data_IF_258057597229
#
_entry.id   IF_258057597229
#
_cell.length_a   1.000
_cell.length_b   1.000
_cell.length_c   1.000
_cell.angle_alpha   90.00
_cell.angle_beta   90.00
_cell.angle_gamma   90.00
#
_symmetry.space_group_name_H-M   'P 1'
#
loop_
_entity.id
_entity.type
_entity.pdbx_description
1 polymer ?
#
# COMPACT_ATOMS: atom_id res chain seq x y z
N UNK A 1 31.82 -3.10 39.83
CA UNK A 1 31.20 -1.62 39.17
C UNK A 1 31.97 -0.68 39.87
N UNK A 2 32.61 -0.01 38.51
CA UNK A 2 33.51 0.79 38.74
C UNK A 2 32.79 2.24 39.49
N UNK A 3 31.99 2.43 39.99
CA UNK A 3 31.92 3.73 40.22
C UNK A 3 32.69 5.23 40.12
N UNK A 4 33.64 5.26 39.91
CA UNK A 4 34.59 6.09 39.59
C UNK A 4 34.73 6.20 38.06
N UNK A 5 34.50 5.39 37.46
CA UNK A 5 34.30 5.49 35.62
C UNK A 5 32.71 6.32 35.36
N UNK A 6 31.66 6.21 35.88
CA UNK A 6 30.56 6.98 36.03
C UNK A 6 30.74 8.76 35.70
N UNK A 7 31.58 9.14 36.97
CA UNK A 7 32.16 10.44 37.38
C UNK A 7 33.13 10.80 35.95
N UNK A 8 33.63 10.25 35.31
CA UNK A 8 34.08 10.83 34.03
C UNK A 8 33.36 10.78 32.78
N UNK A 9 32.53 10.26 32.87
CA UNK A 9 31.45 10.50 31.65
C UNK A 9 31.27 12.02 31.66
N UNK A 10 31.24 12.35 30.04
CA UNK A 10 31.48 14.16 30.11
C UNK A 10 29.56 14.35 30.09
N UNK A 11 29.40 15.81 30.31
CA UNK A 11 28.54 16.10 29.93
C UNK A 11 27.62 16.58 28.97
N UNK A 12 26.42 16.63 28.72
CA UNK A 12 25.48 16.52 27.86
C UNK A 12 26.23 18.03 26.67
N UNK A 13 25.82 19.39 27.81
CA UNK A 13 26.47 20.50 27.34
C UNK A 13 28.03 20.52 26.24
N UNK A 14 29.05 19.66 27.10
CA UNK A 14 30.29 19.60 26.70
C UNK A 14 30.18 19.00 25.23
N UNK A 15 29.60 17.90 24.58
CA UNK A 15 29.41 17.39 23.37
C UNK A 15 28.45 18.23 22.42
N UNK A 16 27.58 19.00 23.14
CA UNK A 16 26.41 19.72 22.06
C UNK A 16 27.62 20.35 20.71
N UNK A 17 27.97 21.36 21.30
CA UNK A 17 28.61 22.63 20.27
C UNK A 17 29.68 21.65 19.20
N UNK A 18 30.82 20.69 19.57
CA UNK A 18 31.45 19.70 18.65
C UNK A 18 30.53 19.10 17.77
N UNK A 19 29.49 18.28 18.58
CA UNK A 19 28.54 17.25 17.46
C UNK A 19 28.04 17.98 16.60
N UNK A 20 27.73 19.42 16.96
CA UNK A 20 26.73 20.36 16.27
C UNK A 20 27.92 20.52 14.84
N UNK A 21 28.90 20.54 15.09
CA UNK A 21 30.01 21.24 14.23
C UNK A 21 30.21 19.87 13.06
N UNK A 22 29.72 18.99 13.58
CA UNK A 22 30.59 17.66 12.98
C UNK A 22 28.93 17.21 11.97
N UNK A 23 27.97 17.90 12.39
CA UNK A 23 26.58 17.81 11.62
C UNK A 23 25.75 19.18 11.16
N UNK A 24 26.64 19.95 10.68
CA UNK A 24 26.19 21.79 10.96
C UNK A 24 24.43 21.85 10.28
N UNK A 25 23.99 20.71 9.29
CA UNK A 25 22.62 21.31 8.78
C UNK A 25 21.49 20.42 9.99
N UNK A 26 21.68 19.72 10.55
CA UNK A 26 21.07 19.03 11.47
C UNK A 26 20.42 20.02 12.50
N UNK A 27 19.19 19.72 13.24
CA UNK A 27 18.20 20.31 13.81
C UNK A 27 18.94 20.33 15.59
N UNK A 28 19.09 21.63 16.58
CA UNK A 28 19.51 21.11 17.62
C UNK A 28 19.01 20.12 18.39
N UNK A 29 17.66 19.96 18.12
CA UNK A 29 16.57 19.29 18.98
C UNK A 29 17.13 17.78 18.62
N UNK A 30 17.51 17.54 17.16
CA UNK A 30 18.30 16.13 16.54
C UNK A 30 19.91 15.60 17.36
N UNK A 31 20.53 16.98 17.19
CA UNK A 31 21.85 16.77 18.24
C UNK A 31 21.73 16.07 19.27
N UNK A 32 20.84 17.29 20.36
CA UNK A 32 20.68 17.17 21.61
C UNK A 32 20.34 15.50 22.09
N UNK A 33 19.10 15.20 21.71
CA UNK A 33 18.58 13.61 21.35
C UNK A 33 19.93 12.25 20.86
N UNK A 34 21.04 12.69 19.91
CA UNK A 34 21.76 11.91 19.32
C UNK A 34 22.56 11.84 20.89
N UNK A 35 23.20 13.30 21.37
CA UNK A 35 24.44 13.13 22.50
C UNK A 35 23.79 12.54 23.47
N UNK A 36 22.60 12.59 23.77
CA UNK A 36 21.81 12.05 25.18
C UNK A 36 21.80 10.02 24.63
N UNK A 37 21.45 9.76 24.00
CA UNK A 37 21.43 8.45 23.60
C UNK A 37 22.93 7.76 23.83
N UNK A 38 23.43 8.81 22.89
CA UNK A 38 25.34 7.95 23.40
C UNK A 38 25.61 8.35 24.75
N UNK A 39 25.33 8.96 25.10
CA UNK A 39 25.61 9.16 26.79
C UNK A 39 24.83 8.08 27.26
N UNK A 40 23.87 7.83 27.52
CA UNK A 40 22.93 6.56 28.24
C UNK A 40 23.69 5.27 27.83
N UNK A 41 23.57 5.57 26.66
CA UNK A 41 24.53 3.94 26.02
C UNK A 41 25.55 3.79 26.79
N UNK A 42 26.75 4.72 26.78
CA UNK A 42 27.48 4.27 27.41
C UNK A 42 27.64 4.38 28.84
N UNK A 43 26.67 4.81 29.66
CA UNK A 43 26.57 4.42 30.93
C UNK A 43 25.65 3.18 31.11
N UNK A 44 25.03 2.74 30.48
CA UNK A 44 25.01 1.60 30.39
C UNK A 44 25.79 0.35 29.94
N UNK A 45 27.04 0.67 29.28
CA UNK A 45 27.88 0.12 29.32
C UNK A 45 28.79 -0.26 30.16
N UNK A 46 29.31 1.11 30.44
CA UNK A 46 29.83 1.03 31.90
C UNK A 46 29.09 0.42 33.00
N UNK A 47 28.14 0.63 33.12
CA UNK A 47 27.05 -0.57 34.27
C UNK A 47 27.44 -2.15 33.96
N UNK A 48 27.08 -2.60 32.55
CA UNK A 48 27.18 -3.96 32.90
C UNK A 48 28.67 -4.33 32.65
N UNK A 49 29.69 -3.49 32.59
CA UNK A 49 31.12 -3.94 32.53
C UNK A 49 31.54 -4.09 31.23
N UNK A 50 30.88 -3.96 30.14
CA UNK A 50 31.45 -4.32 28.70
C UNK A 50 32.32 -2.63 28.75
N UNK A 51 32.11 -1.43 29.10
CA UNK A 51 33.03 -0.60 29.08
C UNK A 51 34.01 -0.21 29.44
N UNK A 52 35.74 -0.81 30.00
CA UNK A 52 37.00 -0.95 30.91
C UNK A 52 36.91 0.62 30.37
N UNK A 53 36.93 1.49 29.88
CA UNK A 53 37.46 2.66 29.84
C UNK A 53 36.40 4.47 29.25
N UNK A 54 36.61 5.26 29.77
CA UNK A 54 35.67 6.07 28.92
C UNK A 54 36.17 6.75 27.54
N UNK A 55 35.73 6.54 26.34
CA UNK A 55 35.92 7.03 24.84
C UNK A 55 36.28 8.63 25.25
N UNK A 56 37.09 9.20 24.67
CA UNK A 56 37.67 10.48 24.51
C UNK A 56 36.42 11.39 23.84
N UNK A 57 36.24 12.50 24.45
CA UNK A 57 35.10 13.26 23.83
C UNK A 57 34.86 13.76 22.42
N UNK A 58 36.02 13.48 21.95
CA UNK A 58 35.87 13.44 20.05
C UNK A 58 35.12 12.20 19.42
N UNK A 59 35.37 10.68 20.35
CA UNK A 59 34.54 9.80 19.93
C UNK A 59 33.57 9.69 19.91
N UNK A 60 32.96 9.96 21.36
CA UNK A 60 31.90 10.42 21.95
C UNK A 60 30.93 11.24 20.86
N UNK A 61 31.40 12.70 20.47
CA UNK A 61 30.80 13.29 18.99
C UNK A 61 30.68 12.60 18.30
N UNK A 62 31.68 11.93 17.83
CA UNK A 62 32.07 11.43 16.46
C UNK A 62 30.72 10.12 15.90
N UNK A 63 30.69 9.33 17.00
CA UNK A 63 29.29 8.47 17.57
C UNK A 63 27.84 9.13 17.50
N UNK A 64 28.08 10.18 17.98
CA UNK A 64 26.85 11.17 18.35
C UNK A 64 26.14 11.71 16.92
N UNK A 65 27.19 12.62 16.31
CA UNK A 65 27.11 12.66 14.80
C UNK A 65 26.77 11.76 13.66
N UNK A 66 27.06 10.38 13.94
CA UNK A 66 26.84 9.42 13.07
C UNK A 66 25.69 9.14 13.34
N UNK A 67 24.85 8.86 14.68
CA UNK A 67 23.54 8.87 14.96
C UNK A 67 22.66 9.54 14.29
N UNK A 68 22.83 10.92 14.53
CA UNK A 68 22.21 12.12 13.95
C UNK A 68 22.30 11.57 12.18
N UNK A 69 23.52 11.49 11.46
CA UNK A 69 23.09 11.28 10.03
C UNK A 69 22.19 10.15 10.10
N UNK A 70 22.16 9.01 10.63
CA UNK A 70 21.42 7.82 10.47
C UNK A 70 20.15 8.90 10.95
N UNK A 71 19.54 9.02 11.58
CA UNK A 71 18.14 9.24 11.64
C UNK A 71 17.81 10.41 11.08
N UNK A 72 18.62 11.12 10.30
CA UNK A 72 18.06 11.87 9.26
C UNK A 72 18.05 11.14 8.00
N UNK A 73 18.66 10.41 7.43
CA UNK A 73 18.41 9.65 6.42
C UNK A 73 17.70 8.83 6.08
N UNK A 74 16.79 9.01 4.75
CA UNK A 74 16.00 8.51 4.79
C UNK A 74 15.56 6.94 4.51
N UNK A 75 14.86 6.40 5.04
CA UNK A 75 14.58 4.64 5.47
C UNK A 75 13.88 4.54 4.13
N UNK A 76 13.12 5.20 3.26
CA UNK A 76 13.08 5.05 1.55
C UNK A 76 14.33 5.61 0.62
N UNK A 77 14.49 4.51 -0.32
CA UNK A 77 16.23 4.99 -0.95
C UNK A 77 15.53 4.03 -2.41
N UNK A 78 15.92 5.00 -3.33
CA UNK A 78 15.91 4.11 -4.68
C UNK A 78 16.77 2.67 -4.77
N UNK A 79 15.98 1.78 -5.19
CA UNK A 79 16.75 0.07 -5.54
C UNK A 79 16.47 0.28 -6.87
N UNK A 80 17.31 -0.96 -7.43
CA UNK A 80 17.52 -1.92 -8.71
C UNK A 80 16.59 -2.48 -8.35
N UNK A 81 15.46 -2.86 -9.36
CA UNK A 81 14.53 -4.32 -9.27
C UNK A 81 14.94 -5.11 -10.38
N UNK A 82 15.33 -6.13 -9.68
CA UNK A 82 16.12 -7.26 -10.36
C UNK A 82 15.45 -8.20 -10.68
N UNK A 83 14.01 -8.60 -9.98
CA UNK A 83 13.37 -9.77 -9.54
C UNK A 83 12.38 -10.42 -11.01
N UNK A 84 12.68 -9.44 -11.79
CA UNK A 84 11.90 -10.10 -13.07
C UNK A 84 10.45 -9.36 -12.46
N UNK A 85 10.12 -8.85 -11.72
CA UNK A 85 8.51 -8.91 -11.67
C UNK A 85 8.37 -7.12 -11.53
N UNK A 86 7.36 -6.54 -12.36
CA UNK A 86 7.81 -5.49 -13.01
C UNK A 86 7.37 -4.52 -11.59
N UNK A 87 5.81 -4.99 -11.55
CA UNK A 87 4.99 -4.47 -10.53
C UNK A 87 5.11 -5.27 -8.85
N UNK A 88 6.37 -5.35 -8.63
CA UNK A 88 6.83 -5.81 -7.00
C UNK A 88 5.97 -5.00 -6.34
N UNK A 89 5.36 -5.93 -5.54
CA UNK A 89 4.51 -4.93 -3.88
C UNK A 89 5.58 -4.53 -3.04
N UNK A 90 6.65 -5.28 -2.74
CA UNK A 90 7.43 -4.54 -1.80
C UNK A 90 8.59 -3.59 -2.29
N UNK A 91 8.72 -3.57 -3.87
CA UNK A 91 9.43 -2.72 -4.63
C UNK A 91 8.42 -1.28 -4.29
N UNK A 92 7.27 -0.98 -4.11
CA UNK A 92 6.30 -0.08 -4.50
C UNK A 92 5.64 -0.39 -5.95
N UNK A 93 5.53 -1.14 -6.58
CA UNK A 93 4.54 -1.34 -7.24
C UNK A 93 4.73 -0.44 -8.82
N UNK A 94 3.84 -0.25 -9.25
CA UNK A 94 4.24 0.70 -10.41
C UNK A 94 4.78 2.42 -10.03
N UNK A 95 5.94 2.94 -10.75
CA UNK A 95 6.71 3.75 -10.98
C UNK A 95 5.78 5.23 -12.07
N UNK A 96 5.78 6.29 -11.19
CA UNK A 96 5.35 7.38 -11.87
C UNK A 96 5.87 7.77 -12.61
N UNK A 97 5.96 8.50 -13.98
CA UNK A 97 6.62 9.02 -14.98
C UNK A 97 7.05 10.46 -14.30
N UNK A 98 7.91 10.95 -14.65
CA UNK A 98 8.80 11.89 -13.72
C UNK A 98 7.70 12.96 -14.71
N UNK A 99 7.25 13.47 -15.10
CA UNK A 99 5.53 14.24 -15.44
C UNK A 99 4.97 14.15 -14.07
N UNK A 100 4.34 13.09 -13.89
CA UNK A 100 3.39 12.66 -13.04
C UNK A 100 3.94 12.81 -11.51
N UNK A 101 5.14 12.29 -11.91
CA UNK A 101 5.96 12.06 -10.14
C UNK A 101 5.97 13.95 -9.29
N UNK A 102 6.56 14.97 -10.67
CA UNK A 102 6.26 16.61 -10.21
C UNK A 102 5.27 16.80 -10.17
N UNK A 103 4.52 16.62 -10.58
CA UNK A 103 2.99 16.73 -10.93
C UNK A 103 2.37 16.47 -9.07
N UNK A 104 2.37 15.41 -8.70
CA UNK A 104 2.29 15.16 -7.45
C UNK A 104 3.05 16.13 -6.10
N UNK A 105 4.50 16.05 -6.69
CA UNK A 105 5.03 17.12 -5.80
C UNK A 105 4.10 18.79 -5.72
N UNK A 106 4.15 19.07 -6.66
CA UNK A 106 3.90 20.72 -6.93
C UNK A 106 2.11 20.46 -6.31
N UNK A 107 1.32 19.76 -6.71
CA UNK A 107 0.11 19.35 -5.82
C UNK A 107 -0.36 19.25 -3.65
N UNK A 108 1.58 18.58 -3.43
CA UNK A 108 1.58 18.77 -2.18
C UNK A 108 2.31 19.81 -1.84
N UNK A 109 3.22 20.54 -2.39
CA UNK A 109 3.77 21.60 -2.12
C UNK A 109 2.78 22.76 -1.85
N UNK A 110 1.72 23.14 -2.79
CA UNK A 110 0.65 24.16 -2.80
C UNK A 110 -0.58 23.66 -2.11
N UNK A 111 -1.48 25.06 -1.83
CA UNK A 111 -2.93 24.88 -1.83
C UNK A 111 -3.66 24.48 -3.33
N UNK A 112 -4.36 23.57 -3.29
CA UNK A 112 -4.82 23.43 -4.78
C UNK A 112 -6.68 23.59 -4.62
N UNK A 113 -7.33 23.04 -5.80
CA UNK A 113 -8.73 23.30 -5.76
C UNK A 113 -8.89 21.92 -5.51
N UNK A 114 -8.52 20.97 -4.90
CA UNK A 114 -8.73 19.73 -4.94
C UNK A 114 -10.47 19.55 -4.40
N UNK A 115 -11.00 20.47 -3.20
CA UNK A 115 -12.47 20.50 -3.23
C UNK A 115 -13.25 22.18 -3.52
N UNK A 116 -12.68 22.52 -4.23
CA UNK A 116 -12.97 24.01 -4.69
C UNK A 116 -13.41 23.76 -6.04
N UNK A 117 -14.49 24.80 -6.77
CA UNK A 117 -14.54 25.07 -7.77
C UNK A 117 -14.27 26.62 -7.95
N UNK A 118 -13.16 26.93 -8.72
CA UNK A 118 -12.96 28.62 -8.94
C UNK A 118 -13.66 29.14 -9.44
N UNK A 119 -14.22 28.58 -10.77
CA UNK A 119 -15.60 29.01 -11.71
C UNK A 119 -17.13 29.34 -10.56
N UNK A 120 -17.35 28.27 -9.80
CA UNK A 120 -18.79 28.82 -9.07
C UNK A 120 -18.40 29.59 -7.34
N UNK A 121 -16.52 30.03 -7.52
CA UNK A 121 -16.52 30.03 -5.87
C UNK A 121 -17.25 29.25 -4.68
N UNK A 122 -17.72 28.01 -5.21
CA UNK A 122 -17.94 26.53 -4.50
C UNK A 122 -17.33 25.61 -4.00
N UNK A 123 -17.69 24.69 -3.04
CA UNK A 123 -16.97 23.44 -3.18
C UNK A 123 -17.84 22.34 -4.02
N UNK A 124 -16.63 21.97 -4.91
CA UNK A 124 -16.05 20.97 -6.39
C UNK A 124 -16.26 19.62 -5.55
N UNK A 125 -16.29 18.90 -6.50
CA UNK A 125 -15.79 17.11 -6.53
C UNK A 125 -14.34 16.95 -6.42
N UNK A 126 -13.91 15.77 -5.62
CA UNK A 126 -12.35 15.52 -5.85
C UNK A 126 -12.98 14.69 -6.99
N UNK A 127 -13.58 13.75 -7.09
CA UNK A 127 -13.47 13.23 -8.19
C UNK A 127 -13.85 13.60 -9.57
N UNK A 128 -14.13 14.79 -9.81
CA UNK A 128 -14.44 15.79 -11.11
C UNK A 128 -12.83 15.79 -11.59
N UNK A 129 -11.55 16.11 -10.77
CA UNK A 129 -10.38 16.02 -11.76
C UNK A 129 -10.28 14.48 -12.56
N UNK A 130 -10.21 13.28 -12.18
CA UNK A 130 -9.98 12.53 -12.72
C UNK A 130 -10.99 11.62 -13.56
N UNK A 131 -12.09 11.52 -13.32
CA UNK A 131 -13.69 10.62 -13.80
C UNK A 131 -13.23 10.40 -15.50
N UNK A 132 -13.57 12.11 -15.91
CA UNK A 132 -13.50 12.37 -17.53
C UNK A 132 -12.38 11.58 -17.90
N UNK A 133 -11.19 11.96 -17.61
CA UNK A 133 -10.15 11.14 -18.11
C UNK A 133 -9.58 9.27 -17.51
N UNK A 134 -10.62 8.93 -16.71
CA UNK A 134 -10.76 7.66 -16.37
C UNK A 134 -11.73 6.90 -16.93
N UNK A 135 -12.72 7.75 -17.68
CA UNK A 135 -13.82 7.38 -18.70
C UNK A 135 -13.18 6.88 -20.00
N UNK A 136 -12.70 8.10 -20.54
CA UNK A 136 -11.85 8.36 -21.60
C UNK A 136 -10.81 7.00 -21.58
N UNK A 137 -10.39 6.90 -20.68
CA UNK A 137 -9.53 5.64 -21.32
C UNK A 137 -9.60 4.15 -21.15
N UNK A 138 -10.53 4.07 -20.37
CA UNK A 138 -11.67 2.77 -20.42
C UNK A 138 -12.79 2.64 -20.82
N UNK A 139 -12.84 3.52 -21.45
CA UNK A 139 -15.05 3.40 -22.17
C UNK A 139 -16.09 2.90 -21.25
N UNK A 140 -15.69 3.71 -19.94
CA UNK A 140 -16.71 3.20 -19.03
C UNK A 140 -17.36 4.51 -18.70
N UNK A 141 -18.67 4.67 -18.80
CA UNK A 141 -19.29 6.11 -18.33
C UNK A 141 -19.54 6.32 -17.20
N UNK A 142 -18.86 5.91 -16.04
CA UNK A 142 -18.68 6.63 -15.15
C UNK A 142 -17.17 5.81 -14.24
N UNK A 143 -16.50 6.23 -13.11
CA UNK A 143 -15.22 6.20 -13.05
C UNK A 143 -15.17 6.43 -11.41
N UNK A 144 -14.76 6.07 -10.39
CA UNK A 144 -14.61 6.41 -8.98
C UNK A 144 -13.02 5.59 -8.77
N UNK A 145 -12.77 6.94 -7.97
CA UNK A 145 -10.94 6.78 -7.84
C UNK A 145 -11.18 6.10 -5.68
N UNK A 146 -10.61 5.46 -5.84
CA UNK A 146 -10.60 4.76 -4.22
C UNK A 146 -9.05 4.45 -4.02
N UNK A 147 -8.54 4.35 -2.16
CA UNK A 147 -7.40 4.35 -1.85
C UNK A 147 -6.73 3.29 -2.97
N UNK A 148 -7.47 2.03 -2.76
CA UNK A 148 -6.62 0.96 -3.56
C UNK A 148 -8.02 -0.38 -3.61
N UNK A 149 -7.56 -1.51 -4.80
CA UNK A 149 -8.00 -2.21 -5.10
C UNK A 149 -9.40 -3.16 -3.95
N UNK A 150 -8.58 -3.42 -2.93
CA UNK A 150 -9.53 -3.95 -1.87
C UNK A 150 -10.90 -2.82 -1.18
N UNK A 151 -10.27 -1.33 -0.94
CA UNK A 151 -11.47 -0.55 -1.10
C UNK A 151 -12.34 -0.53 -1.99
N UNK A 152 -11.82 -0.24 -3.46
CA UNK A 152 -12.73 -0.60 -4.65
C UNK A 152 -13.98 -1.83 -4.69
N UNK A 153 -13.44 -2.86 -3.95
CA UNK A 153 -14.39 -4.41 -3.88
C UNK A 153 -14.83 -4.16 -2.55
N UNK A 154 -14.64 -3.83 -1.81
CA UNK A 154 -15.32 -3.41 -0.57
C UNK A 154 -16.07 -2.38 -0.78
N UNK A 155 -16.17 -1.28 -1.38
CA UNK A 155 -17.53 -0.15 -1.65
C UNK A 155 -18.56 -0.76 -2.73
N UNK A 156 -17.83 -1.64 -3.48
CA UNK A 156 -18.59 -2.08 -4.90
C UNK A 156 -19.37 -3.41 -3.85
N UNK A 157 -19.01 -4.22 -3.39
CA UNK A 157 -19.65 -5.29 -3.04
C UNK A 157 -20.65 -4.75 -1.89
N UNK A 158 -20.63 -4.19 -0.72
CA UNK A 158 -21.34 -3.18 0.05
C UNK A 158 -22.15 -2.88 -0.17
N UNK A 159 -22.07 -2.23 -1.24
CA UNK A 159 -23.41 -0.95 -2.14
C UNK A 159 -24.22 -1.92 -2.90
N UNK A 160 -24.05 -2.74 -3.52
CA UNK A 160 -24.45 -3.42 -4.54
C UNK A 160 -25.13 -5.33 -4.06
N UNK A 161 -24.56 -5.84 -2.97
CA UNK A 161 -24.60 -6.83 -2.80
C UNK A 161 -24.91 -7.30 -1.20
N UNK A 162 -24.56 -6.76 -0.33
CA UNK A 162 -25.00 -6.59 0.83
C UNK A 162 -26.50 -7.57 1.25
N UNK A 163 -26.34 -8.10 2.11
CA UNK A 163 -27.03 -9.38 2.25
C UNK A 163 -27.49 -10.29 1.07
N UNK A 164 -27.25 -10.71 0.03
CA UNK A 164 -27.41 -11.83 -1.13
C UNK A 164 -26.02 -12.43 -1.62
N UNK A 165 -26.18 -13.28 -2.35
CA UNK A 165 -25.38 -13.82 -2.96
C UNK A 165 -24.35 -13.45 -3.93
N UNK A 166 -22.89 -13.92 -3.86
CA UNK A 166 -21.89 -13.53 -4.93
C UNK A 166 -21.27 -14.63 -5.56
N UNK A 167 -22.06 -14.75 -7.00
CA UNK A 167 -21.46 -16.24 -7.61
C UNK A 167 -20.24 -16.22 -7.82
N UNK A 168 -18.84 -16.78 -7.43
CA UNK A 168 -17.45 -16.98 -7.80
C UNK A 168 -16.86 -18.05 -7.98
N UNK A 169 -16.12 -18.37 -8.74
CA UNK A 169 -15.38 -19.92 -9.00
C UNK A 169 -14.31 -19.65 -8.33
N UNK A 170 -14.73 -21.10 -7.50
CA UNK A 170 -13.29 -21.73 -6.72
C UNK A 170 -12.28 -21.71 -6.94
N UNK A 171 -11.63 -21.68 -8.12
CA UNK A 171 -10.34 -21.25 -8.70
C UNK A 171 -10.09 -19.61 -8.63
N UNK A 172 -10.82 -18.95 -8.71
CA UNK A 172 -10.27 -17.50 -8.26
C UNK A 172 -10.28 -17.25 -6.77
N UNK A 173 -10.63 -18.09 -6.18
CA UNK A 173 -10.55 -17.26 -4.28
C UNK A 173 -9.12 -17.09 -4.47
N UNK A 174 -8.26 -16.28 -4.36
CA UNK A 174 -7.40 -15.72 -4.26
C UNK A 174 -7.19 -14.86 -3.14
N UNK A 175 -5.71 -15.42 -2.50
CA UNK A 175 -5.18 -14.74 -1.65
C UNK A 175 -4.09 -14.08 -2.44
N UNK A 176 -3.69 -12.27 -2.08
CA UNK A 176 -3.09 -11.13 -2.13
C UNK A 176 -2.10 -10.61 -1.33
N UNK A 177 -0.73 -10.20 -1.37
CA UNK A 177 -0.46 -8.81 -0.54
C UNK A 177 -0.32 -8.70 0.60
N UNK A 178 -0.29 -10.16 1.46
CA UNK A 178 -0.56 -9.84 2.73
C UNK A 178 -1.81 -10.03 3.28
N UNK A 179 -2.95 -10.91 3.18
CA UNK A 179 -3.77 -11.63 3.67
C UNK A 179 -5.10 -11.01 3.29
N UNK A 180 -4.69 -10.17 2.07
CA UNK A 180 -6.37 -10.03 1.03
C UNK A 180 -7.07 -11.14 0.24
N UNK A 181 -8.05 -11.49 1.40
CA UNK A 181 -8.51 -12.82 0.81
C UNK A 181 -10.15 -12.73 0.32
N UNK A 182 -10.72 -13.19 -1.18
CA UNK A 182 -11.61 -12.44 -1.49
C UNK A 182 -12.46 -12.84 -0.68
N UNK A 183 -12.68 -14.39 -0.28
CA UNK A 183 -14.06 -14.45 1.15
C UNK A 183 -14.33 -13.72 2.32
N UNK A 184 -13.13 -13.50 3.00
CA UNK A 184 -13.34 -12.36 3.98
C UNK A 184 -14.03 -11.16 3.48
N UNK A 185 -12.85 -10.88 2.01
CA UNK A 185 -13.85 -9.30 2.38
C UNK A 185 -15.37 -9.42 1.76
N UNK A 186 -16.00 -10.39 1.19
CA UNK A 186 -17.09 -10.75 0.80
C UNK A 186 -17.70 -10.93 2.21
N UNK A 187 -17.60 -11.62 3.60
CA UNK A 187 -18.22 -11.78 4.64
C UNK A 187 -17.95 -10.14 4.99
N UNK A 188 -16.94 -9.23 5.21
CA UNK A 188 -16.89 -7.84 6.01
C UNK A 188 -17.70 -7.24 5.14
N UNK A 189 -18.33 -7.08 3.65
CA UNK A 189 -19.20 -6.48 3.16
C UNK A 189 -20.49 -7.07 3.17
N UNK A 190 -20.89 -8.13 3.96
CA UNK A 190 -22.44 -8.67 4.38
C UNK A 190 -22.70 -9.36 3.37
N UNK A 191 -22.13 -9.68 2.37
CA UNK A 191 -22.41 -10.32 1.14
C UNK A 191 -21.95 -11.85 1.31
N UNK A 192 -22.78 -13.00 0.82
CA UNK A 192 -22.81 -14.17 0.84
C UNK A 192 -21.87 -14.68 -0.14
N UNK A 193 -20.99 -15.25 -0.22
CA UNK A 193 -19.61 -16.12 -0.89
C UNK A 193 -20.68 -17.11 -1.49
N UNK A 194 -21.15 -17.23 -2.66
CA UNK A 194 -21.46 -18.64 -3.47
C UNK A 194 -19.93 -19.05 -4.81
N UNK A 195 -19.83 -20.17 -3.96
CA UNK A 195 -18.38 -20.78 -4.52
C UNK A 195 -19.10 -21.79 -5.94
N UNK A 196 -18.66 -21.65 -7.19
CA UNK A 196 -18.70 -22.58 -7.84
C UNK A 196 -17.57 -23.46 -8.55
N UNK A 197 -17.77 -24.32 -9.43
CA UNK A 197 -16.77 -25.03 -10.13
C UNK A 197 -16.12 -25.70 -9.56
N UNK A 198 -14.84 -26.03 -10.04
CA UNK A 198 -13.59 -26.45 -9.32
C UNK A 198 -12.44 -26.28 -9.01
N UNK A 199 -11.47 -26.47 -8.08
CA UNK A 199 -10.62 -25.95 -8.38
C UNK A 199 -9.46 -25.16 -9.73
N UNK A 200 -9.76 -26.09 -10.58
CA UNK A 200 -9.46 -26.35 -11.87
C UNK A 200 -9.83 -26.13 -13.44
N UNK A 201 -11.56 -26.31 -12.97
CA UNK A 201 -12.60 -26.40 -14.38
C UNK A 201 -13.76 -25.64 -13.64
N UNK A 202 -14.10 -24.60 -14.19
CA UNK A 202 -15.46 -23.56 -13.76
C UNK A 202 -16.10 -23.39 -15.38
N UNK A 203 -17.20 -23.44 -15.91
CA UNK A 203 -17.89 -22.90 -16.90
C UNK A 203 -19.12 -22.55 -16.34
N UNK A 204 -19.42 -21.49 -17.56
CA UNK A 204 -20.57 -20.70 -17.19
C UNK A 204 -21.87 -21.25 -17.07
N UNK A 205 -21.74 -22.84 -17.48
CA UNK A 205 -22.80 -23.53 -17.15
C UNK A 205 -23.20 -23.85 -15.31
N UNK A 206 -21.81 -23.66 -14.71
CA UNK A 206 -21.29 -23.49 -13.33
C UNK A 206 -21.97 -22.40 -12.42
N UNK A 207 -21.70 -21.49 -12.96
CA UNK A 207 -22.75 -20.16 -12.63
C UNK A 207 -24.09 -20.46 -13.02
N UNK A 208 -24.67 -20.63 -13.96
CA UNK A 208 -25.76 -20.79 -14.19
C UNK A 208 -26.63 -21.30 -13.11
N UNK A 209 -25.97 -22.43 -12.91
CA UNK A 209 -26.84 -23.73 -12.28
C UNK A 209 -26.67 -22.78 -10.55
N UNK A 210 -26.13 -21.97 -10.16
CA UNK A 210 -25.89 -21.53 -9.24
C UNK A 210 -26.96 -20.09 -8.93
N UNK A 211 -27.33 -19.27 -9.94
CA UNK A 211 -28.43 -18.00 -9.56
C UNK A 211 -29.34 -18.85 -9.42
N UNK A 212 -30.13 -17.94 -8.11
CA UNK A 212 -31.22 -18.15 -7.33
C UNK A 212 -31.44 -16.65 -7.11
N UNK A 213 -32.68 -16.82 -6.03
CA UNK A 213 -33.42 -15.80 -5.84
C UNK A 213 -32.69 -14.72 -4.62
N UNK A 214 -31.68 -15.32 -3.99
CA UNK A 214 -30.70 -15.05 -3.41
C UNK A 214 -29.39 -14.12 -3.88
N UNK A 215 -29.25 -14.44 -5.38
CA UNK A 215 -27.96 -13.62 -5.50
C UNK A 215 -28.39 -12.74 -6.74
N UNK A 216 -27.19 -11.76 -6.10
CA UNK A 216 -27.32 -10.40 -6.53
C UNK A 216 -26.08 -10.27 -7.99
N UNK A 217 -24.87 -10.45 -7.50
CA UNK A 217 -24.22 -10.53 -8.55
C UNK A 217 -23.57 -11.67 -9.23
N UNK A 218 -22.76 -11.65 -10.48
CA UNK A 218 -21.98 -12.77 -10.95
C UNK A 218 -20.60 -11.89 -10.58
N UNK A 219 -19.34 -12.59 -10.27
CA UNK A 219 -17.74 -11.75 -10.24
C UNK A 219 -16.94 -12.82 -10.54
N UNK A 220 -15.93 -12.06 -11.55
CA UNK A 220 -14.67 -12.88 -11.76
C UNK A 220 -13.55 -12.23 -11.46
N UNK A 221 -12.44 -12.74 -10.80
CA UNK A 221 -11.26 -12.44 -10.02
C UNK A 221 -10.55 -13.04 -10.75
N UNK A 222 -9.13 -11.53 -10.79
CA UNK A 222 -7.86 -12.72 -11.63
C UNK A 222 -7.08 -13.00 -10.84
N UNK A 223 -6.55 -14.10 -11.17
CA UNK A 223 -5.74 -15.01 -10.74
C UNK A 223 -4.07 -13.96 -11.10
N UNK A 224 -3.71 -13.13 -10.31
CA UNK A 224 -2.71 -12.25 -10.96
C UNK A 224 -1.18 -12.95 -9.88
N UNK A 225 -1.05 -13.46 -9.13
CA UNK A 225 0.22 -14.04 -8.41
C UNK A 225 -0.10 -15.50 -8.63
N UNK A 226 -0.61 -16.67 -9.22
CA UNK A 226 -0.64 -18.08 -9.44
C UNK A 226 -0.93 -18.34 -10.70
N UNK A 227 -0.61 -19.46 -11.28
CA UNK A 227 -1.29 -20.04 -12.53
C UNK A 227 -1.34 -21.45 -12.29
N UNK A 228 -3.04 -22.19 -12.53
CA UNK A 228 -2.74 -23.51 -12.76
C UNK A 228 -2.67 -23.92 -14.10
N UNK A 229 -1.33 -24.96 -14.09
CA UNK A 229 -1.67 -26.10 -15.50
C UNK A 229 -1.68 -27.18 -15.34
N UNK A 230 -2.49 -27.39 -16.94
CA UNK A 230 -2.58 -28.97 -17.04
C UNK A 230 -4.41 -28.41 -17.69
N UNK A 231 -4.92 -29.64 -16.81
CA UNK A 231 -6.09 -30.05 -17.24
C UNK A 231 -7.48 -28.87 -16.57
N UNK A 232 -7.45 -27.86 -17.65
CA UNK A 232 -7.92 -26.68 -16.54
C UNK A 232 -8.75 -25.67 -18.27
N UNK A 233 -10.14 -25.55 -16.98
CA UNK A 233 -11.03 -24.58 -17.50
C UNK A 233 -11.52 -23.44 -16.87
N UNK A 234 -12.23 -22.22 -17.52
CA UNK A 234 -12.55 -20.84 -16.87
C UNK A 234 -13.74 -20.22 -17.88
N UNK A 235 -14.92 -20.32 -17.52
CA UNK A 235 -15.64 -19.08 -18.08
C UNK A 235 -14.45 -17.53 -18.40
N UNK A 236 -15.08 -17.08 -19.52
CA UNK A 236 -14.81 -15.87 -19.94
C UNK A 236 -15.40 -14.56 -19.69
N UNK A 237 -14.66 -13.66 -19.54
CA UNK A 237 -15.63 -12.17 -19.20
C UNK A 237 -16.66 -12.30 -19.91
N UNK A 238 -16.67 -12.69 -21.21
CA UNK A 238 -17.61 -12.34 -22.38
C UNK A 238 -19.03 -13.24 -21.84
N UNK A 239 -18.51 -14.31 -21.79
CA UNK A 239 -19.36 -15.54 -21.07
C UNK A 239 -20.59 -15.02 -19.73
N UNK A 240 -19.54 -15.11 -19.09
CA UNK A 240 -20.12 -14.38 -17.30
C UNK A 240 -20.93 -12.78 -17.78
N UNK A 241 -20.98 -12.17 -18.21
CA UNK A 241 -21.22 -10.59 -18.45
C UNK A 241 -22.84 -10.90 -19.20
N UNK A 242 -22.67 -11.66 -20.44
CA UNK A 242 -23.95 -11.70 -20.99
C UNK A 242 -24.54 -12.61 -20.08
N UNK A 243 -24.28 -13.66 -19.22
CA UNK A 243 -24.78 -14.24 -18.47
C UNK A 243 -26.07 -13.62 -17.80
N UNK A 244 -25.00 -12.88 -16.83
CA UNK A 244 -25.51 -12.23 -15.48
C UNK A 244 -26.69 -11.08 -16.02
N UNK A 245 -26.40 -10.87 -17.37
CA UNK A 245 -27.32 -9.82 -17.53
C UNK A 245 -28.53 -10.27 -18.76
N UNK A 246 -28.46 -10.86 -18.74
CA UNK A 246 -29.68 -12.09 -19.39
C UNK A 246 -30.20 -12.46 -18.09
N UNK A 247 -30.12 -12.14 -16.65
CA UNK A 247 -30.78 -12.55 -15.06
C UNK A 247 -30.51 -11.09 -14.76
N UNK A 248 -30.73 -9.96 -15.88
CA UNK A 248 -30.43 -9.05 -14.71
C UNK A 248 -29.85 -8.51 -13.52
N UNK A 249 -28.94 -9.38 -13.54
CA UNK A 249 -27.66 -8.98 -12.51
C UNK A 249 -26.68 -8.41 -13.10
N UNK A 250 -26.02 -7.69 -12.61
CA UNK A 250 -24.41 -7.29 -12.34
C UNK A 250 -23.39 -8.16 -12.49
N UNK A 251 -22.17 -8.06 -13.30
CA UNK A 251 -21.02 -8.59 -13.24
C UNK A 251 -20.44 -7.42 -12.97
N UNK A 252 -19.20 -8.33 -12.16
CA UNK A 252 -18.23 -7.47 -11.51
C UNK A 252 -16.97 -8.20 -12.11
N UNK A 253 -15.88 -7.35 -12.30
CA UNK A 253 -14.54 -7.86 -12.82
C UNK A 253 -13.79 -7.38 -11.69
N UNK A 254 -12.81 -8.44 -10.93
CA UNK A 254 -11.52 -8.09 -10.17
C UNK A 254 -10.28 -7.69 -11.05
N UNK A 255 -9.86 -6.90 -11.37
CA UNK A 255 -8.54 -7.02 -12.46
C UNK A 255 -7.37 -6.88 -11.84
N UNK A 256 -7.38 -6.41 -10.50
CA UNK A 256 -6.23 -6.29 -9.71
C UNK A 256 -5.03 -5.56 -10.30
N UNK A 257 -4.15 -5.97 -11.41
CA UNK A 257 -3.27 -5.33 -11.89
C UNK A 257 -3.57 -5.24 -13.60
N UNK A 258 -4.63 -4.68 -14.11
CA UNK A 258 -5.25 -4.95 -15.48
C UNK A 258 -4.28 -3.98 -16.49
N UNK A 259 -3.99 -4.08 -17.71
CA UNK A 259 -3.58 -2.77 -18.59
C UNK A 259 -5.23 -1.90 -18.58
N UNK A 260 -4.71 -0.77 -19.05
CA UNK A 260 -5.60 0.17 -19.65
C UNK A 260 -5.80 0.28 -20.91
N UNK A 261 -4.69 -0.36 -22.24
CA UNK A 261 -4.42 -0.56 -23.16
C UNK A 261 -4.08 -1.62 -23.92
N UNK A 262 -4.60 -1.90 -25.12
CA UNK A 262 -4.35 -2.94 -25.72
C UNK A 262 -2.90 -2.86 -25.92
N UNK A 263 -2.38 -4.15 -25.58
CA UNK A 263 -0.79 -4.60 -25.90
C UNK A 263 -0.21 -4.90 -27.00
#
# INVERSE_FOLDING_TARGET
MDKALLRNIPRVDELLAPTHALCPNASSAAVTAAVRRTLDALRESVLSGEAPEIPETAALCALAAEAVRRAETPSLRPVINATGVVLHTNLGRARLSGRAAKAAADAAEHYSTLEYDVESGGRGSRNAHVEALLCQLTGAESALVVNNNAAAVLLLLTALTAGGEVVVSRGELVEIGGSFRVPEIMSACGAMLREVGTTNKTRAADYAAAIGEHTRALMKVHTSNYRIVGFTESASREELAALAHSRGLPFFEDLGSGSLFDL
#
